data_IF_600443071736
#
_entry.id   IF_600443071736
#
_cell.length_a   1.000
_cell.length_b   1.000
_cell.length_c   1.000
_cell.angle_alpha   90.00
_cell.angle_beta   90.00
_cell.angle_gamma   90.00
#
_symmetry.space_group_name_H-M   'P 1'
#
loop_
_entity.id
_entity.type
_entity.pdbx_description
1 polymer ?
#
# COMPACT_ATOMS: atom_id res chain seq x y z
N UNK A 1 -9.65 -15.69 7.18
CA UNK A 1 -9.70 -14.87 7.70
C UNK A 1 -9.85 -13.51 7.08
N UNK A 2 -9.94 -12.37 7.37
CA UNK A 2 -9.27 -11.27 6.35
C UNK A 2 -8.26 -10.33 8.01
N UNK A 3 -7.18 -10.55 7.38
CA UNK A 3 -6.13 -9.80 8.39
C UNK A 3 -5.79 -7.95 7.95
N UNK A 4 -6.02 -7.19 8.28
CA UNK A 4 -5.77 -5.91 8.55
C UNK A 4 -5.07 -5.28 9.36
N UNK A 5 -4.05 -4.23 8.92
CA UNK A 5 -3.36 -3.51 9.41
C UNK A 5 -3.42 -2.16 9.33
N UNK A 6 -4.22 -1.43 9.95
CA UNK A 6 -4.60 0.26 9.71
C UNK A 6 -3.65 0.95 10.89
N UNK A 7 -2.87 1.78 9.94
CA UNK A 7 -2.46 3.11 10.58
C UNK A 7 -2.90 4.48 10.07
N UNK A 8 -2.39 5.35 11.02
CA UNK A 8 -2.63 7.32 10.27
C UNK A 8 -1.66 7.37 9.55
N UNK A 9 -0.68 7.25 9.88
CA UNK A 9 0.77 7.37 9.32
C UNK A 9 2.07 6.36 9.03
N UNK A 10 1.56 5.59 8.04
CA UNK A 10 3.04 4.28 7.88
C UNK A 10 4.25 4.37 8.26
N UNK A 11 5.00 5.21 8.19
CA UNK A 11 6.15 5.50 8.47
C UNK A 11 6.68 5.12 9.69
N UNK A 12 5.62 6.09 10.55
CA UNK A 12 6.11 6.42 11.98
C UNK A 12 5.20 5.33 12.82
N UNK A 13 4.87 3.75 12.43
CA UNK A 13 4.22 2.79 12.82
C UNK A 13 5.12 1.47 12.65
N UNK A 14 6.06 1.74 11.60
CA UNK A 14 6.88 0.46 10.74
C UNK A 14 7.44 -0.51 12.13
N UNK A 15 7.94 -0.15 13.20
CA UNK A 15 7.94 -1.53 14.04
C UNK A 15 6.96 -2.47 14.31
N UNK A 16 5.87 -1.63 13.89
CA UNK A 16 4.47 -2.18 14.41
C UNK A 16 4.36 -3.40 13.11
N UNK A 17 4.47 -2.52 12.13
CA UNK A 17 4.15 -2.92 11.02
C UNK A 17 5.14 -4.38 10.62
N UNK A 18 6.38 -4.10 11.32
CA UNK A 18 7.09 -5.42 11.44
C UNK A 18 6.65 -6.74 11.96
N UNK A 19 6.40 -6.27 12.72
CA UNK A 19 6.27 -7.40 14.04
C UNK A 19 4.69 -8.05 13.43
N UNK A 20 3.73 -7.38 12.37
CA UNK A 20 2.46 -7.65 12.61
C UNK A 20 3.24 -8.23 11.35
N UNK A 21 3.67 -7.98 10.39
CA UNK A 21 4.60 -8.71 8.73
C UNK A 21 4.92 -10.52 9.48
N UNK A 22 5.36 -10.27 10.66
CA UNK A 22 6.32 -11.89 10.96
C UNK A 22 5.20 -12.37 11.61
N UNK A 23 4.00 -12.01 12.41
CA UNK A 23 3.00 -12.63 12.99
C UNK A 23 2.43 -13.25 12.06
N UNK A 24 2.25 -12.50 10.81
CA UNK A 24 1.33 -13.32 9.98
C UNK A 24 1.59 -14.00 8.40
N UNK A 25 2.98 -13.74 8.57
CA UNK A 25 4.02 -14.58 7.25
C UNK A 25 3.90 -13.94 6.53
N UNK A 26 3.72 -12.75 6.04
CA UNK A 26 3.37 -12.01 5.20
C UNK A 26 4.39 -12.40 3.80
N UNK A 27 3.89 -12.28 2.66
CA UNK A 27 4.77 -12.88 1.43
C UNK A 27 5.50 -11.43 1.08
N UNK A 28 7.07 -11.52 0.83
CA UNK A 28 7.67 -10.25 0.46
C UNK A 28 7.14 -9.37 -0.62
N UNK A 29 5.55 -9.47 -0.94
CA UNK A 29 4.89 -8.71 -2.11
C UNK A 29 3.84 -7.92 -1.70
N UNK A 30 3.60 -6.86 -2.46
CA UNK A 30 2.98 -5.62 -1.85
C UNK A 30 2.70 -4.82 -3.27
N UNK A 31 0.96 -4.93 -3.39
CA UNK A 31 0.63 -4.08 -4.40
C UNK A 31 0.21 -2.70 -3.72
N UNK A 32 0.72 -1.83 -4.06
CA UNK A 32 0.89 -0.31 -3.60
C UNK A 32 0.02 0.20 -4.27
N UNK A 33 -1.34 1.00 -3.49
CA UNK A 33 -2.40 2.06 -4.55
C UNK A 33 -1.84 3.46 -3.88
N UNK A 34 -1.34 4.33 -4.88
CA UNK A 34 -1.19 5.92 -4.29
C UNK A 34 -2.93 6.43 -4.75
N UNK A 35 -3.36 6.13 -4.99
CA UNK A 35 -4.52 6.65 -5.82
C UNK A 35 -4.87 8.14 -4.78
N UNK A 36 -5.47 7.76 -3.50
CA UNK A 36 -5.57 8.92 -2.50
C UNK A 36 -5.07 10.00 -2.89
N UNK A 37 -3.44 9.48 -2.96
CA UNK A 37 -2.72 10.63 -2.96
C UNK A 37 -2.63 12.10 -4.54
N UNK A 38 -3.45 11.43 -5.24
CA UNK A 38 -3.47 12.10 -6.83
C UNK A 38 -3.91 13.63 -6.68
N UNK A 39 -4.79 13.95 -5.82
CA UNK A 39 -5.37 15.18 -5.57
C UNK A 39 -4.78 16.08 -4.13
N UNK A 40 -3.61 15.49 -3.44
CA UNK A 40 -2.95 16.18 -2.59
C UNK A 40 -2.13 17.25 -2.56
N UNK A 41 -1.95 17.96 -1.89
CA UNK A 41 -0.68 18.97 -2.37
C UNK A 41 0.63 18.38 -1.67
N UNK A 42 0.35 17.76 -0.47
CA UNK A 42 1.70 17.06 0.24
C UNK A 42 1.48 15.54 0.36
N UNK A 43 2.75 15.16 -0.31
CA UNK A 43 2.73 13.56 -0.73
C UNK A 43 3.86 12.74 -0.21
N UNK A 44 4.86 13.31 0.71
CA UNK A 44 6.09 12.60 1.02
C UNK A 44 5.56 11.39 1.60
N UNK A 45 4.92 11.06 2.51
CA UNK A 45 4.00 10.17 3.22
C UNK A 45 4.11 8.89 1.91
N UNK A 46 3.94 8.81 0.07
CA UNK A 46 3.63 8.12 -0.30
C UNK A 46 4.94 7.15 -0.62
N UNK A 47 5.89 8.29 -1.14
CA UNK A 47 7.31 7.60 -1.43
C UNK A 47 7.88 7.15 -0.08
N UNK A 48 7.65 7.57 0.99
CA UNK A 48 8.62 7.06 2.92
C UNK A 48 7.72 5.77 2.67
N UNK A 49 5.99 5.24 2.36
CA UNK A 49 5.45 4.43 2.44
C UNK A 49 6.29 3.17 2.21
N UNK A 50 6.57 3.67 0.28
CA UNK A 50 7.66 2.94 -0.77
C UNK A 50 8.89 2.47 -0.06
N UNK A 51 9.40 3.58 0.26
CA UNK A 51 10.76 3.75 0.92
C UNK A 51 10.43 2.23 2.36
N UNK A 52 9.60 2.23 3.13
CA UNK A 52 9.84 1.12 4.22
C UNK A 52 9.78 -0.28 3.49
N UNK A 53 8.57 -0.44 2.51
CA UNK A 53 8.77 -1.85 1.66
C UNK A 53 10.20 -2.23 1.26
N UNK A 54 11.01 -1.03 0.27
CA UNK A 54 11.97 -1.81 -0.31
C UNK A 54 12.98 -1.93 1.03
N UNK A 55 12.96 -1.53 1.78
CA UNK A 55 14.32 -1.61 3.06
C UNK A 55 13.77 -3.06 3.93
N UNK A 56 12.46 -3.29 3.90
CA UNK A 56 12.11 -4.91 4.32
C UNK A 56 11.97 -5.80 3.09
N UNK A 57 12.33 -5.39 2.23
CA UNK A 57 12.87 -6.70 1.00
C UNK A 57 11.31 -7.24 0.39
N UNK A 58 10.22 -6.13 0.26
CA UNK A 58 9.07 -6.41 -0.31
C UNK A 58 9.46 -6.21 -1.52
N UNK A 59 9.22 -7.01 -2.75
CA UNK A 59 8.96 -6.37 -3.85
C UNK A 59 7.66 -5.75 -4.59
N UNK A 60 7.56 -4.29 -4.65
CA UNK A 60 6.51 -3.52 -4.59
C UNK A 60 5.92 -3.02 -6.24
N UNK A 61 4.52 -3.57 -6.06
CA UNK A 61 4.07 -3.14 -7.17
C UNK A 61 3.48 -2.29 -7.74
N UNK A 62 2.69 -0.92 -8.19
CA UNK A 62 1.92 -0.04 -8.02
C UNK A 62 1.08 -0.33 -8.96
N UNK A 63 -0.10 0.53 -8.75
CA UNK A 63 -1.34 0.56 -9.49
C UNK A 63 -1.95 1.66 -9.23
N UNK A 64 -2.08 2.86 -9.74
CA UNK A 64 -3.38 3.59 -9.48
C UNK A 64 -4.21 3.45 -10.05
N UNK A 65 -5.56 3.25 -9.27
CA UNK A 65 -6.70 2.94 -9.59
C UNK A 65 -7.49 4.11 -10.77
N UNK A 66 -7.14 5.25 -10.23
CA UNK A 66 -8.00 6.46 -11.44
C UNK A 66 -7.33 6.26 -12.84
N UNK A 67 -6.36 5.78 -12.91
CA UNK A 67 -5.46 5.70 -14.24
C UNK A 67 -5.49 4.46 -14.85
N UNK A 68 -5.50 3.79 -14.45
CA UNK A 68 -5.38 2.36 -14.83
C UNK A 68 -6.79 1.69 -15.38
N UNK A 69 -6.69 0.42 -16.06
CA UNK A 69 -8.02 -0.04 -17.00
C UNK A 69 -8.47 -0.85 -15.90
N UNK A 70 -9.56 -1.16 -15.95
CA UNK A 70 -10.51 -2.32 -15.05
C UNK A 70 -9.91 -3.14 -15.28
N UNK A 71 -9.60 -4.01 -16.26
CA UNK A 71 -9.03 -5.19 -16.24
C UNK A 71 -7.07 -5.17 -16.01
N UNK A 72 -6.53 -4.29 -16.16
CA UNK A 72 -5.37 -4.11 -15.59
C UNK A 72 -5.36 -4.58 -13.79
N UNK A 73 -6.13 -3.24 -13.41
CA UNK A 73 -6.42 -3.37 -11.64
C UNK A 73 -7.06 -4.54 -11.10
N UNK A 74 -7.65 -5.86 -12.01
CA UNK A 74 -8.12 -6.93 -11.50
C UNK A 74 -7.29 -7.49 -11.63
N UNK A 75 -6.45 -7.83 -12.61
CA UNK A 75 -5.16 -8.80 -12.53
C UNK A 75 -4.33 -8.37 -11.91
N UNK A 76 -3.98 -7.27 -11.18
CA UNK A 76 -3.21 -7.21 -10.26
C UNK A 76 -3.85 -7.73 -8.64
N UNK A 77 -4.72 -7.01 -8.79
CA UNK A 77 -5.78 -7.51 -7.47
C UNK A 77 -5.77 -8.94 -7.50
N UNK A 78 -5.89 -9.85 -8.30
CA UNK A 78 -6.07 -11.15 -8.28
C UNK A 78 -4.80 -11.76 -8.10
N UNK A 79 -3.52 -11.09 -8.35
CA UNK A 79 -2.05 -11.97 -7.98
C UNK A 79 -1.55 -11.10 -6.83
N UNK A 80 -2.22 -10.19 -5.88
CA UNK A 80 -1.92 -9.18 -4.58
C UNK A 80 -1.97 -9.99 -3.31
N UNK A 81 -1.11 -10.58 -3.16
CA UNK A 81 -1.37 -11.04 -1.39
C UNK A 81 -0.78 -10.43 -0.54
N UNK A 82 -0.43 -9.02 -0.91
CA UNK A 82 -1.08 -8.22 0.16
C UNK A 82 -0.84 -6.69 -0.51
N UNK A 83 -1.93 -5.94 -0.24
CA UNK A 83 -2.90 -4.72 -0.46
C UNK A 83 -2.25 -3.35 0.06
N UNK A 84 -1.49 -2.44 -0.22
CA UNK A 84 -1.42 -1.01 0.73
C UNK A 84 -1.91 -0.23 -0.02
N UNK A 85 -3.05 0.51 0.93
CA UNK A 85 -3.80 1.59 -0.05
C UNK A 85 -3.06 2.94 0.70
N UNK A 86 -1.76 3.84 0.26
CA UNK A 86 -1.63 5.25 0.78
C UNK A 86 -2.85 5.97 1.06
N UNK A 87 -2.53 7.18 1.95
CA UNK A 87 -2.95 7.98 2.82
C UNK A 87 -3.47 8.66 1.38
N UNK A 88 -4.27 10.12 1.58
CA UNK A 88 -4.72 11.69 1.01
C UNK A 88 -6.12 11.92 0.92
N UNK A 89 -7.01 11.93 0.03
CA UNK A 89 -8.28 12.25 0.29
C UNK A 89 -8.89 10.77 0.21
N UNK A 90 -9.59 10.47 1.08
CA UNK A 90 -10.46 10.09 1.37
C UNK A 90 -11.88 10.04 0.18
N UNK A 91 -12.41 10.71 0.38
CA UNK A 91 -13.52 10.86 -1.17
C UNK A 91 -12.80 10.59 -2.77
N UNK A 92 -12.14 10.97 -2.78
CA UNK A 92 -11.21 10.64 -4.59
C UNK A 92 -11.24 9.24 -4.14
N UNK A 93 -10.43 8.80 -3.25
CA UNK A 93 -10.54 7.05 -3.42
C UNK A 93 -11.96 6.31 -3.38
N UNK A 94 -12.78 6.50 -2.49
CA UNK A 94 -13.68 5.98 -2.52
C UNK A 94 -14.62 6.18 -3.19
#
# INVERSE_FOLDING_TARGET
MKTLFLCSYFAEVRPLFEKFAEQYELEKKVLFIPTAGDIEEYRDYIDEGRAIFADLQFDVDLVDIAAATETVVREKLAQASCLYISGGNTFYLL
#
